data_IF_752301981075
#
_entry.id   IF_752301981075
#
_cell.length_a   1.000
_cell.length_b   1.000
_cell.length_c   1.000
_cell.angle_alpha   90.00
_cell.angle_beta   90.00
_cell.angle_gamma   90.00
#
_symmetry.space_group_name_H-M   'P 1'
#
loop_
_entity.id
_entity.type
_entity.pdbx_description
1 polymer ?
#
# COMPACT_ATOMS: atom_id res chain seq x y z
N UNK A 1 15.68 -39.31 13.72
CA UNK A 1 15.88 -38.60 12.44
C UNK A 1 14.47 -37.81 12.51
N UNK A 2 14.89 -36.88 12.42
CA UNK A 2 12.85 -36.43 13.17
C UNK A 2 13.11 -35.37 11.42
N UNK A 3 11.97 -35.91 10.01
CA UNK A 3 11.98 -35.55 9.04
C UNK A 3 11.73 -34.23 8.62
N UNK A 4 12.01 -33.46 8.95
CA UNK A 4 11.67 -31.90 9.00
C UNK A 4 10.79 -32.06 7.77
N UNK A 5 9.36 -31.95 7.73
CA UNK A 5 8.48 -31.62 6.86
C UNK A 5 8.54 -30.08 6.62
N UNK A 6 9.14 -30.16 5.37
CA UNK A 6 9.29 -28.50 4.70
C UNK A 6 7.80 -27.97 4.31
N UNK A 7 6.94 -27.60 5.43
CA UNK A 7 5.69 -26.74 5.10
C UNK A 7 6.34 -25.94 3.50
N UNK A 8 5.79 -26.09 2.45
CA UNK A 8 5.46 -25.62 1.18
C UNK A 8 5.29 -24.31 1.75
N UNK A 9 6.00 -23.33 2.01
CA UNK A 9 5.83 -21.62 1.66
C UNK A 9 4.58 -21.41 1.44
N UNK A 10 3.53 -21.14 1.89
CA UNK A 10 2.81 -20.39 0.71
C UNK A 10 2.36 -19.47 0.21
N UNK A 11 2.75 -19.41 -1.24
CA UNK A 11 2.41 -17.89 -1.40
C UNK A 11 1.95 -16.73 -0.98
N UNK A 12 2.76 -15.72 -1.02
CA UNK A 12 2.61 -14.31 -0.15
C UNK A 12 1.53 -13.10 -0.69
N UNK A 13 1.05 -12.63 -0.32
CA UNK A 13 -0.05 -11.66 -0.68
C UNK A 13 0.21 -10.44 -0.22
N UNK A 14 0.79 -9.49 -0.70
CA UNK A 14 1.24 -7.93 -0.08
C UNK A 14 0.62 -6.80 -0.84
N UNK A 15 -0.07 -5.82 0.32
CA UNK A 15 -0.55 -5.06 -0.31
C UNK A 15 -0.09 -3.99 0.32
N UNK A 16 -0.19 -2.70 -0.87
CA UNK A 16 0.71 -1.52 -0.82
C UNK A 16 -0.18 -0.68 -1.11
N UNK A 17 -0.15 0.56 0.09
CA UNK A 17 -1.10 1.95 -0.65
C UNK A 17 0.16 2.97 -0.90
N UNK A 18 -0.65 3.25 -1.51
CA UNK A 18 0.91 4.73 -2.19
C UNK A 18 1.39 3.82 -3.57
N UNK A 19 0.74 2.86 -4.08
CA UNK A 19 1.76 2.11 -4.99
C UNK A 19 2.01 2.94 -6.67
N UNK A 20 1.63 3.37 -6.63
CA UNK A 20 1.79 4.82 -7.69
C UNK A 20 2.82 5.90 -7.25
N UNK A 21 3.14 6.01 -6.35
CA UNK A 21 3.93 6.75 -5.48
C UNK A 21 5.56 6.72 -5.87
N UNK A 22 6.65 7.13 -5.72
CA UNK A 22 7.95 7.03 -5.91
C UNK A 22 8.55 5.43 -4.92
N UNK A 23 8.08 5.67 -4.07
CA UNK A 23 8.90 4.78 -3.08
C UNK A 23 7.45 3.61 -3.36
N UNK A 24 6.31 3.07 -3.58
CA UNK A 24 5.30 2.12 -3.59
C UNK A 24 5.61 1.52 -5.36
N UNK A 25 6.08 2.31 -5.96
CA UNK A 25 6.20 1.71 -7.68
C UNK A 25 7.53 1.30 -6.92
N UNK A 26 8.33 1.56 -6.77
CA UNK A 26 9.79 1.33 -6.40
C UNK A 26 9.79 -0.58 -5.95
N UNK A 27 9.03 0.11 -4.95
CA UNK A 27 9.30 -1.28 -4.06
C UNK A 27 7.65 -2.65 -4.58
N UNK A 28 6.82 -2.01 -5.49
CA UNK A 28 6.14 -3.13 -5.72
C UNK A 28 7.08 -3.73 -7.07
N UNK A 29 7.65 -3.07 -7.86
CA UNK A 29 8.36 -3.66 -8.65
C UNK A 29 9.25 -4.22 -8.26
N UNK A 30 10.19 -3.88 -7.53
CA UNK A 30 11.39 -5.07 -6.57
C UNK A 30 10.79 -6.17 -6.08
N UNK A 31 9.59 -6.71 -5.64
CA UNK A 31 8.86 -7.63 -5.38
C UNK A 31 8.16 -8.52 -6.23
N UNK A 32 7.82 -7.68 -7.56
CA UNK A 32 7.07 -8.25 -8.70
C UNK A 32 8.31 -9.38 -8.99
N UNK A 33 9.68 -8.26 -9.67
CA UNK A 33 10.44 -8.93 -9.96
C UNK A 33 11.60 -10.08 -9.04
N UNK A 34 11.55 -9.80 -8.00
CA UNK A 34 12.55 -10.36 -7.17
C UNK A 34 11.59 -12.18 -6.57
N UNK A 35 10.51 -12.06 -6.32
CA UNK A 35 9.56 -12.76 -5.88
C UNK A 35 7.95 -13.42 -6.93
N UNK A 36 8.65 -13.93 -7.86
CA UNK A 36 7.19 -14.32 -8.95
C UNK A 36 6.37 -15.17 -8.50
N UNK A 37 6.08 -15.86 -7.35
CA UNK A 37 5.29 -16.74 -6.43
C UNK A 37 4.13 -15.47 -5.56
N UNK A 38 4.89 -14.16 -5.31
CA UNK A 38 4.08 -13.08 -4.57
C UNK A 38 3.22 -12.29 -4.93
N UNK A 39 2.01 -12.18 -4.58
CA UNK A 39 1.06 -11.42 -5.40
C UNK A 39 0.84 -10.08 -4.91
N UNK A 40 0.86 -8.84 -5.54
CA UNK A 40 0.73 -7.29 -4.73
C UNK A 40 -0.45 -7.24 -5.44
N UNK A 41 -1.45 -6.31 -4.18
CA UNK A 41 -1.86 -5.33 -4.50
C UNK A 41 -1.71 -4.11 -4.37
N UNK A 42 -1.96 -3.19 -5.19
CA UNK A 42 -1.48 -1.75 -4.97
C UNK A 42 -3.05 -1.09 -5.12
N UNK A 43 -3.00 0.04 -3.89
CA UNK A 43 -4.06 0.96 -4.23
C UNK A 43 -3.27 2.61 -4.15
N UNK A 44 -4.35 3.16 -4.81
CA UNK A 44 -3.79 4.59 -4.96
C UNK A 44 -4.96 5.26 -5.86
N UNK A 45 -5.03 6.60 -5.09
CA UNK A 45 -5.91 7.61 -5.28
C UNK A 45 -5.86 8.21 -6.83
N UNK A 46 -4.48 8.18 -7.36
CA UNK A 46 -4.06 8.55 -8.47
C UNK A 46 -4.29 10.26 -8.40
N UNK A 47 -4.06 11.00 -7.73
CA UNK A 47 -4.65 12.51 -7.08
C UNK A 47 -3.15 13.29 -8.33
N UNK A 48 -3.49 14.04 -8.45
CA UNK A 48 -3.07 14.98 -9.35
C UNK A 48 -2.05 16.22 -9.16
N UNK A 49 -2.43 16.01 -7.28
CA UNK A 49 -1.14 16.56 -6.60
C UNK A 49 0.50 16.29 -7.05
N UNK A 50 0.72 15.62 -8.08
CA UNK A 50 2.19 15.94 -8.43
C UNK A 50 1.39 15.87 -9.77
N UNK A 51 2.00 15.55 -11.16
CA UNK A 51 1.46 15.50 -12.61
C UNK A 51 1.13 13.93 -12.33
N UNK A 52 -0.10 13.45 -12.55
CA UNK A 52 -0.67 12.14 -12.85
C UNK A 52 0.11 11.33 -14.16
N UNK A 53 0.97 11.86 -14.80
CA UNK A 53 1.47 11.07 -15.99
C UNK A 53 2.50 10.10 -15.72
N UNK A 54 3.20 10.65 -14.39
CA UNK A 54 3.96 10.36 -13.90
C UNK A 54 3.37 8.87 -12.78
N UNK A 55 2.30 8.81 -11.82
CA UNK A 55 2.03 8.08 -11.50
C UNK A 55 1.17 6.85 -12.92
N UNK A 56 0.76 7.32 -13.66
CA UNK A 56 0.18 6.54 -14.95
C UNK A 56 1.34 5.76 -15.88
N UNK A 57 2.53 6.23 -16.02
CA UNK A 57 3.91 5.75 -16.22
C UNK A 57 4.04 4.83 -15.28
N UNK A 58 4.40 4.87 -14.42
CA UNK A 58 4.60 3.92 -13.05
C UNK A 58 3.36 2.58 -12.90
N UNK A 59 2.01 2.82 -12.70
CA UNK A 59 1.29 1.94 -12.69
C UNK A 59 1.19 1.12 -14.15
N UNK A 60 1.33 1.77 -15.62
CA UNK A 60 2.04 1.04 -16.87
C UNK A 60 2.84 -0.08 -16.47
N UNK A 61 4.29 0.21 -15.98
CA UNK A 61 5.39 -0.38 -15.80
C UNK A 61 4.73 -1.72 -15.13
N UNK A 62 4.23 -1.26 -14.03
CA UNK A 62 3.38 -2.67 -12.25
C UNK A 62 2.45 -3.75 -13.56
N UNK A 63 1.54 -2.87 -14.48
CA UNK A 63 0.60 -4.08 -14.80
C UNK A 63 1.17 -4.50 -16.40
N UNK A 64 2.00 -4.99 -16.24
CA UNK A 64 2.77 -5.79 -16.97
C UNK A 64 3.38 -7.04 -16.13
N UNK A 65 3.16 -7.22 -14.70
CA UNK A 65 3.38 -8.44 -13.98
C UNK A 65 1.78 -8.97 -14.03
N UNK A 66 1.82 -10.33 -14.55
CA UNK A 66 0.36 -10.72 -13.86
C UNK A 66 -0.32 -11.29 -12.14
N UNK A 67 0.97 -10.87 -11.91
CA UNK A 67 0.55 -11.22 -10.21
C UNK A 67 0.67 -9.78 -9.62
N UNK A 68 0.27 -8.67 -9.83
CA UNK A 68 -0.17 -7.44 -9.69
C UNK A 68 -1.15 -7.13 -9.85
N UNK A 69 -2.17 -6.65 -9.13
CA UNK A 69 -3.49 -6.23 -9.28
C UNK A 69 -3.67 -4.73 -8.86
N UNK A 70 -3.99 -4.09 -9.38
CA UNK A 70 -3.94 -2.40 -8.89
C UNK A 70 -5.84 -2.33 -8.78
N UNK A 71 -5.96 -1.42 -7.66
CA UNK A 71 -7.36 -0.59 -7.10
C UNK A 71 -7.18 0.60 -7.14
N UNK A 72 -8.12 1.74 -8.29
CA UNK A 72 -7.45 2.75 -7.33
C UNK A 72 -8.81 3.26 -6.49
N UNK A 73 -8.44 3.76 -5.21
CA UNK A 73 -9.22 4.25 -4.47
C UNK A 73 -8.49 4.87 -3.59
N UNK A 74 -9.80 5.52 -2.46
CA UNK A 74 -9.11 6.40 -1.44
C UNK A 74 -8.70 5.50 -0.49
N UNK A 75 -8.08 5.82 0.82
CA UNK A 75 -7.52 5.23 2.03
C UNK A 75 -8.89 5.47 2.87
N UNK A 76 -9.23 6.47 2.69
CA UNK A 76 -10.63 7.18 3.70
C UNK A 76 -11.69 6.34 3.48
N UNK A 77 -12.54 5.48 2.26
CA UNK A 77 -13.00 4.51 1.46
C UNK A 77 -13.35 3.05 2.65
N UNK A 78 -13.60 3.67 3.52
CA UNK A 78 -13.24 2.39 4.57
C UNK A 78 -13.50 0.92 4.33
N UNK A 79 -15.62 0.82 3.69
CA UNK A 79 -16.10 0.34 2.60
C UNK A 79 -14.60 -0.73 1.71
N UNK A 80 -14.36 0.50 0.77
CA UNK A 80 -13.11 -0.21 0.09
C UNK A 80 -11.79 -0.85 0.74
N UNK A 81 -11.55 -0.50 1.71
CA UNK A 81 -10.27 -0.92 2.63
C UNK A 81 -10.80 -2.46 2.67
N UNK A 82 -11.76 -2.51 3.90
CA UNK A 82 -12.41 -3.86 4.27
C UNK A 82 -12.60 -4.51 3.09
N UNK A 83 -13.50 -4.52 1.99
CA UNK A 83 -13.55 -5.15 0.55
C UNK A 83 -11.92 -5.93 0.41
N UNK A 84 -10.87 -4.96 0.28
CA UNK A 84 -9.73 -5.86 -0.44
C UNK A 84 -9.05 -6.61 0.83
N UNK A 85 -9.51 -6.34 1.85
CA UNK A 85 -8.70 -7.46 3.18
C UNK A 85 -9.72 -8.96 3.01
N UNK A 86 -10.97 -8.20 2.98
CA UNK A 86 -12.11 -9.66 2.97
C UNK A 86 -11.54 -10.46 1.33
N UNK A 87 -11.42 -9.87 0.27
CA UNK A 87 -11.15 -10.47 -1.30
C UNK A 87 -10.11 -11.14 -1.07
N UNK A 88 -8.73 -10.37 -1.14
CA UNK A 88 -7.57 -10.41 -0.99
C UNK A 88 -6.74 -11.09 0.33
N UNK A 89 -7.10 -11.03 1.18
CA UNK A 89 -6.57 -11.51 2.67
C UNK A 89 -4.88 -11.39 3.05
N UNK A 90 -4.61 -9.81 2.89
CA UNK A 90 -2.86 -9.62 2.65
C UNK A 90 -2.58 -10.07 3.89
N UNK A 91 -1.47 -10.80 3.94
CA UNK A 91 0.01 -11.21 4.84
C UNK A 91 0.46 -10.17 5.32
N UNK A 92 1.00 -9.39 4.51
CA UNK A 92 2.17 -8.19 4.26
C UNK A 92 1.03 -6.81 3.94
N UNK A 93 1.50 -6.12 4.82
CA UNK A 93 0.81 -4.32 4.36
C UNK A 93 1.51 -3.63 4.69
N UNK A 94 2.23 -2.57 3.50
CA UNK A 94 3.03 -1.68 3.34
C UNK A 94 1.73 -0.43 3.21
N UNK A 95 1.97 0.63 4.28
CA UNK A 95 1.01 1.75 4.20
C UNK A 95 1.87 2.77 3.56
N UNK A 96 2.01 3.92 2.98
CA UNK A 96 3.12 4.46 2.08
C UNK A 96 1.66 5.26 1.63
N UNK A 97 0.45 5.52 1.21
CA UNK A 97 -0.48 6.26 1.07
C UNK A 97 -1.06 7.48 2.04
N UNK A 98 -0.06 8.29 1.42
CA UNK A 98 -0.43 10.04 2.59
C UNK A 98 -0.01 11.07 2.05
N UNK A 99 -0.88 12.08 2.45
CA UNK A 99 -0.39 13.24 1.50
C UNK A 99 0.97 14.10 2.26
N UNK A 100 1.40 14.34 1.31
CA UNK A 100 3.09 14.78 1.93
C UNK A 100 2.76 16.76 1.76
N UNK A 101 3.41 17.09 1.92
CA UNK A 101 4.05 18.69 1.54
C UNK A 101 3.42 19.71 2.93
N UNK A 102 4.41 20.09 3.43
CA UNK A 102 3.88 21.08 5.25
C UNK A 102 3.15 22.62 4.61
N UNK A 103 3.54 22.85 3.06
CA UNK A 103 3.15 23.96 2.91
C UNK A 103 1.45 23.60 1.95
N UNK A 104 1.26 22.67 1.29
CA UNK A 104 -0.07 22.29 1.29
C UNK A 104 -1.10 22.46 2.07
N UNK A 105 -1.26 21.70 3.87
CA UNK A 105 -1.08 21.53 4.86
C UNK A 105 -2.20 22.60 5.18
N UNK A 106 -1.76 23.84 5.17
CA UNK A 106 -2.21 25.56 5.32
C UNK A 106 -3.43 25.74 4.41
N UNK A 107 -3.25 25.37 2.96
CA UNK A 107 -4.06 25.33 2.08
C UNK A 107 -5.52 24.39 1.86
N UNK A 108 -4.86 23.07 2.00
CA UNK A 108 -6.24 21.50 2.18
C UNK A 108 -5.49 20.87 2.97
N UNK A 109 -6.26 21.49 4.70
CA UNK A 109 -6.00 20.52 5.76
C UNK A 109 -6.94 18.95 5.35
N UNK A 110 -7.81 19.55 4.80
CA UNK A 110 -8.90 17.94 4.97
C UNK A 110 -7.94 16.92 3.95
N UNK A 111 -7.37 17.25 3.04
CA UNK A 111 -6.74 16.34 2.47
C UNK A 111 -5.74 15.21 3.46
N UNK A 112 -4.88 16.59 4.38
CA UNK A 112 -3.91 15.18 5.64
C UNK A 112 -5.19 14.62 6.29
N UNK A 113 -6.19 15.29 6.74
CA UNK A 113 -7.25 14.29 7.78
C UNK A 113 -7.50 13.22 7.27
N UNK A 114 -7.99 13.26 5.98
CA UNK A 114 -8.57 12.29 4.75
C UNK A 114 -7.37 10.96 4.99
N UNK A 115 -5.98 11.41 4.48
CA UNK A 115 -5.19 10.69 4.03
C UNK A 115 -4.64 9.87 5.08
N UNK A 116 -3.95 10.73 6.40
CA UNK A 116 -2.82 10.65 7.08
C UNK A 116 -3.01 9.98 8.18
N UNK A 117 -4.99 10.40 8.91
CA UNK A 117 -5.64 9.91 9.80
C UNK A 117 -6.80 8.77 9.67
N UNK A 118 -7.69 9.42 8.98
CA UNK A 118 -8.79 8.51 8.67
C UNK A 118 -8.01 7.46 7.71
N UNK A 119 -7.84 7.90 6.55
CA UNK A 119 -6.57 6.49 5.79
C UNK A 119 -6.15 5.16 6.86
N UNK A 120 -5.29 5.74 7.22
CA UNK A 120 -4.39 5.07 8.42
C UNK A 120 -5.34 4.51 9.49
N UNK A 121 -5.84 5.05 9.97
CA UNK A 121 -7.27 3.90 10.91
C UNK A 121 -7.72 3.15 10.42
N UNK A 122 -8.31 3.53 8.60
CA UNK A 122 -8.91 2.17 8.28
C UNK A 122 -8.01 1.18 7.55
N UNK A 123 -6.32 1.31 8.17
CA UNK A 123 -5.61 0.21 7.61
C UNK A 123 -5.37 -0.58 8.99
N UNK A 124 -5.32 0.18 9.99
CA UNK A 124 -4.86 -0.42 11.19
C UNK A 124 -6.05 -1.22 11.40
N UNK A 125 -7.34 -1.05 11.80
CA UNK A 125 -8.61 -1.38 11.91
C UNK A 125 -8.85 -2.93 10.72
N UNK A 126 -8.29 -2.53 9.87
CA UNK A 126 -8.64 -3.82 8.60
C UNK A 126 -7.52 -5.14 9.23
N UNK A 127 -6.26 -4.19 9.81
CA UNK A 127 -5.35 -5.32 9.91
C UNK A 127 -5.62 -6.34 11.33
N UNK A 128 -6.75 -5.18 11.84
CA UNK A 128 -6.99 -5.93 12.87
C UNK A 128 -8.29 -7.25 12.84
N UNK A 129 -9.44 -6.45 11.93
CA UNK A 129 -10.11 -7.68 11.81
C UNK A 129 -10.19 -8.53 10.94
N UNK A 130 -8.56 -8.47 10.37
CA UNK A 130 -8.07 -9.45 9.46
C UNK A 130 -6.69 -9.26 9.31
N UNK A 131 -6.18 -10.22 10.85
CA UNK A 131 -5.05 -10.28 11.51
C UNK A 131 -3.90 -10.55 10.03
N UNK A 132 -2.91 -9.75 9.94
CA UNK A 132 -2.04 -9.85 9.00
C UNK A 132 0.05 -10.25 9.47
N UNK A 133 0.56 -10.83 8.90
CA UNK A 133 1.67 -11.12 9.55
C UNK A 133 2.72 -9.63 9.77
N UNK A 134 2.38 -8.91 9.10
CA UNK A 134 3.60 -7.70 9.32
C UNK A 134 2.63 -6.13 8.77
N UNK A 135 3.25 -5.32 9.56
CA UNK A 135 2.67 -4.30 8.72
C UNK A 135 3.52 -3.17 8.57
N UNK A 136 3.71 -2.67 7.65
CA UNK A 136 5.10 -1.93 7.46
C UNK A 136 4.15 -0.59 7.41
N UNK A 137 4.51 0.91 8.30
CA UNK A 137 3.90 1.99 7.54
C UNK A 137 5.24 3.24 7.59
N UNK A 138 4.98 4.13 6.75
CA UNK A 138 5.71 5.17 6.88
C UNK A 138 5.53 6.14 7.71
N UNK A 139 5.93 7.00 8.68
CA UNK A 139 6.15 7.72 9.68
C UNK A 139 6.71 8.96 9.12
N UNK A 140 6.70 10.00 9.43
CA UNK A 140 6.91 11.53 9.47
C UNK A 140 8.66 11.55 9.78
N UNK A 141 9.63 12.31 9.30
CA UNK A 141 10.95 12.69 9.36
C UNK A 141 10.85 13.54 10.45
N UNK A 142 9.58 14.02 10.70
CA UNK A 142 9.17 15.42 12.11
C UNK A 142 9.53 14.78 13.15
N UNK A 143 9.08 13.37 13.93
CA UNK A 143 9.54 12.72 14.74
C UNK A 143 10.95 12.98 15.15
N UNK A 144 11.91 12.63 14.25
CA UNK A 144 13.06 12.99 14.64
C UNK A 144 13.70 14.45 15.57
N UNK A 145 12.78 15.61 15.14
CA UNK A 145 13.26 16.92 15.70
C UNK A 145 13.93 17.85 14.39
N UNK A 146 13.88 18.75 14.97
CA UNK A 146 15.10 20.16 14.19
C UNK A 146 16.93 19.87 14.80
#
# INVERSE_FOLDING_TARGET
>A
MEKRVRVKKLAKTVFITGSSGFIGSNLAKRILTTEPDTKVIGLDNMNDYYDVRIKEARLAELQKFENYTFIKGNLADKALIDSIFEQHHPDIVVNLGAQAGVRYSITNPDAYIESNMIGFYNILEACRHYPVEHLVYASSSSVYGS
#
